data_IF_201758021872
#
_entry.id   IF_201758021872
#
_cell.length_a   1.000
_cell.length_b   1.000
_cell.length_c   1.000
_cell.angle_alpha   90.00
_cell.angle_beta   90.00
_cell.angle_gamma   90.00
#
_symmetry.space_group_name_H-M   'P 1'
#
loop_
_entity.id
_entity.type
_entity.pdbx_description
1 polymer ?
#
# COMPACT_ATOMS: atom_id res chain seq x y z
N UNK A 1 21.21 -2.48 32.94
CA UNK A 1 19.43 -3.01 32.80
C UNK A 1 18.83 -1.45 33.64
N UNK A 2 18.59 -1.07 31.96
CA UNK A 2 17.67 -0.12 32.56
C UNK A 2 16.08 0.70 32.99
N UNK A 3 16.06 -0.39 33.85
CA UNK A 3 15.20 -0.19 35.08
C UNK A 3 15.85 0.77 36.11
N UNK A 4 15.08 2.13 36.43
CA UNK A 4 15.66 2.52 37.82
C UNK A 4 15.45 1.52 39.13
N UNK A 5 16.45 1.52 39.95
CA UNK A 5 16.27 0.92 41.68
C UNK A 5 15.14 1.12 41.99
N UNK A 6 14.06 2.07 41.99
CA UNK A 6 13.05 1.99 42.39
C UNK A 6 11.54 1.17 41.70
N UNK A 7 11.71 0.76 40.65
CA UNK A 7 10.87 -0.20 39.85
C UNK A 7 10.68 -1.39 40.52
N UNK A 8 9.61 -1.74 41.06
CA UNK A 8 8.93 -2.71 41.16
C UNK A 8 9.64 -3.99 40.43
N UNK A 9 10.55 -5.20 40.95
CA UNK A 9 10.35 -6.45 40.54
C UNK A 9 9.24 -6.86 40.16
N UNK A 10 8.73 -7.50 39.16
CA UNK A 10 7.50 -8.13 38.89
C UNK A 10 7.54 -9.16 39.85
N UNK A 11 6.45 -8.98 40.73
CA UNK A 11 5.68 -9.76 41.75
C UNK A 11 6.02 -11.41 41.37
N UNK A 12 6.82 -12.23 42.30
CA UNK A 12 6.50 -13.21 41.66
C UNK A 12 5.38 -13.98 42.31
N UNK A 13 4.43 -15.41 41.89
CA UNK A 13 3.74 -16.21 42.10
C UNK A 13 3.87 -16.42 43.56
N UNK A 14 3.20 -16.69 44.23
CA UNK A 14 3.10 -16.99 45.61
C UNK A 14 3.24 -18.88 45.32
N UNK A 15 3.08 -19.46 45.06
CA UNK A 15 3.05 -21.05 44.41
C UNK A 15 3.90 -21.16 43.80
N UNK A 16 4.93 -20.40 42.95
CA UNK A 16 5.82 -20.89 41.56
C UNK A 16 6.82 -19.50 41.88
N UNK A 17 7.57 -18.50 43.14
CA UNK A 17 7.94 -17.90 42.63
C UNK A 17 9.45 -17.80 42.65
N UNK A 18 9.49 -18.86 42.03
CA UNK A 18 11.25 -19.31 41.04
C UNK A 18 11.31 -19.83 39.75
N UNK A 19 9.80 -20.01 39.34
CA UNK A 19 9.94 -20.39 38.10
C UNK A 19 9.02 -18.99 37.35
N UNK A 20 9.54 -19.04 35.61
CA UNK A 20 8.60 -17.76 34.84
C UNK A 20 7.16 -17.65 35.11
N UNK A 21 6.41 -16.71 34.05
CA UNK A 21 5.06 -16.70 34.40
C UNK A 21 4.85 -17.51 32.87
N UNK A 22 4.88 -19.31 32.99
CA UNK A 22 4.57 -19.53 31.65
C UNK A 22 3.06 -20.66 31.99
N UNK A 23 2.61 -21.11 30.88
CA UNK A 23 3.03 -20.47 29.41
C UNK A 23 2.98 -19.39 29.83
N UNK A 24 2.43 -18.86 28.12
CA UNK A 24 2.15 -17.31 28.36
C UNK A 24 0.86 -17.09 28.09
N UNK A 25 -0.37 -16.46 28.78
CA UNK A 25 -1.85 -16.51 28.79
C UNK A 25 -2.50 -16.44 27.25
N UNK A 26 -3.62 -17.26 26.96
CA UNK A 26 -3.54 -17.06 25.17
C UNK A 26 -3.56 -15.23 25.32
N UNK A 27 -4.31 -14.58 26.08
CA UNK A 27 -4.56 -13.64 25.83
C UNK A 27 -3.73 -12.25 25.41
N UNK A 28 -2.32 -12.82 26.13
CA UNK A 28 -1.02 -12.04 26.06
C UNK A 28 -0.59 -12.05 24.18
N UNK A 29 -1.16 -10.84 23.59
CA UNK A 29 -0.41 -10.95 22.04
C UNK A 29 1.38 -11.01 21.88
N UNK A 30 1.75 -10.07 23.01
CA UNK A 30 2.62 -9.77 22.64
C UNK A 30 3.69 -9.72 23.96
N UNK A 31 5.18 -9.46 24.28
CA UNK A 31 5.83 -9.16 25.71
C UNK A 31 7.37 -8.89 25.30
N UNK A 32 7.64 -7.60 25.58
CA UNK A 32 9.15 -7.14 25.48
C UNK A 32 9.89 -7.66 27.13
N UNK A 33 10.98 -7.66 26.89
CA UNK A 33 12.02 -7.41 28.70
C UNK A 33 12.43 -5.80 28.82
N UNK A 34 11.71 -5.28 27.49
CA UNK A 34 13.42 -4.59 26.99
C UNK A 34 12.20 -2.48 27.49
N UNK A 35 12.91 -1.34 27.97
CA UNK A 35 12.21 -0.54 27.98
C UNK A 35 12.19 0.12 26.35
N UNK A 36 11.43 0.76 26.30
CA UNK A 36 10.36 1.68 25.45
C UNK A 36 9.32 2.48 25.71
N UNK A 37 9.15 3.00 24.53
CA UNK A 37 7.41 3.54 24.39
C UNK A 37 6.43 3.20 23.19
N UNK A 38 4.91 3.57 23.64
CA UNK A 38 3.94 3.51 22.84
C UNK A 38 3.96 5.01 22.05
N UNK A 39 3.49 5.27 20.88
CA UNK A 39 3.31 5.87 19.58
C UNK A 39 1.59 5.30 19.63
N UNK A 40 0.91 6.80 19.26
CA UNK A 40 -0.53 6.52 19.16
C UNK A 40 -0.57 7.34 17.44
N UNK A 41 -1.15 6.65 16.81
CA UNK A 41 -1.34 7.49 15.58
C UNK A 41 -2.88 7.17 15.13
N UNK A 42 -3.83 8.05 15.30
CA UNK A 42 -5.06 7.49 14.95
C UNK A 42 -5.55 8.46 13.60
N UNK A 43 -5.91 7.88 13.26
CA UNK A 43 -6.86 8.18 11.33
C UNK A 43 -8.89 8.17 11.71
N UNK A 44 -9.71 8.48 10.56
CA UNK A 44 -10.64 8.21 11.18
C UNK A 44 -10.98 6.46 10.32
N UNK A 45 -10.12 5.97 10.14
CA UNK A 45 -10.83 4.51 9.36
C UNK A 45 -9.54 3.51 11.01
N UNK A 46 -8.47 3.64 11.38
CA UNK A 46 -7.66 3.22 12.20
C UNK A 46 -7.08 3.76 13.11
N UNK A 47 -6.81 3.01 14.13
CA UNK A 47 -5.87 3.76 15.39
C UNK A 47 -4.53 2.51 15.30
N UNK A 48 -3.36 3.01 15.14
CA UNK A 48 -2.14 1.89 14.74
C UNK A 48 -1.59 2.64 16.35
N UNK A 49 -0.63 1.52 16.74
CA UNK A 49 -0.17 1.50 17.90
C UNK A 49 0.70 0.40 17.90
N UNK A 50 2.63 1.43 17.50
CA UNK A 50 3.59 0.90 17.52
C UNK A 50 4.08 0.72 18.82
N UNK A 51 4.94 0.38 19.42
CA UNK A 51 5.85 -0.18 20.26
C UNK A 51 7.35 -0.02 19.97
N UNK A 52 7.91 1.23 20.31
CA UNK A 52 9.44 1.59 20.00
C UNK A 52 10.57 1.36 20.94
N UNK A 53 11.61 0.50 20.69
CA UNK A 53 12.49 0.19 21.85
C UNK A 53 13.01 1.21 21.92
N UNK A 54 13.76 1.79 23.42
CA UNK A 54 14.71 2.83 23.50
C UNK A 54 15.89 2.46 23.25
N UNK A 55 16.17 1.42 22.98
CA UNK A 55 17.80 0.60 22.78
C UNK A 55 18.49 0.87 21.50
N UNK A 56 17.54 0.90 20.00
CA UNK A 56 17.53 0.70 19.24
C UNK A 56 16.93 2.12 18.60
N UNK A 57 15.59 2.41 19.06
CA UNK A 57 14.50 3.05 18.60
C UNK A 57 13.54 2.88 17.47
N UNK A 58 13.61 1.63 16.77
CA UNK A 58 12.81 1.15 16.20
C UNK A 58 11.83 0.18 16.85
N UNK A 59 10.66 -0.03 15.85
CA UNK A 59 9.30 -0.46 16.18
C UNK A 59 9.74 -1.73 16.56
N UNK A 60 8.94 -2.76 17.63
CA UNK A 60 9.23 -3.63 17.98
C UNK A 60 8.08 -4.69 18.45
N UNK A 61 6.65 -3.90 18.08
CA UNK A 61 5.42 -4.67 17.85
C UNK A 61 4.48 -3.05 17.00
N UNK A 62 3.65 -4.33 16.38
CA UNK A 62 2.51 -2.90 16.24
C UNK A 62 1.08 -3.70 16.22
N UNK A 63 0.29 -2.94 16.75
CA UNK A 63 -0.85 -3.24 16.97
C UNK A 63 -1.87 -2.22 16.06
N UNK A 64 -3.15 -2.43 14.98
CA UNK A 64 -3.75 -2.00 14.58
C UNK A 64 -5.28 -2.18 15.07
N UNK A 65 -6.35 -1.61 15.40
CA UNK A 65 -7.32 -1.60 15.50
C UNK A 65 -8.22 -1.09 14.80
N UNK A 66 -8.79 -1.48 13.87
CA UNK A 66 -9.56 -1.14 12.47
C UNK A 66 -10.99 -0.36 13.23
N UNK A 67 -11.82 0.91 12.79
CA UNK A 67 -13.05 1.20 13.44
C UNK A 67 -14.53 0.23 13.24
N UNK A 68 -14.07 -0.79 12.53
CA UNK A 68 -15.07 -2.25 12.75
C UNK A 68 -14.58 -2.84 14.09
N UNK A 69 -13.78 -2.36 14.94
CA UNK A 69 -13.14 -3.04 16.32
C UNK A 69 -12.41 -4.28 15.74
N UNK A 70 -11.59 -4.70 14.66
CA UNK A 70 -11.11 -5.74 14.49
C UNK A 70 -9.62 -5.32 14.44
N UNK A 71 -8.87 -6.19 15.31
CA UNK A 71 -7.25 -5.78 15.57
C UNK A 71 -6.70 -6.64 14.79
N UNK A 72 -5.40 -5.97 14.37
CA UNK A 72 -4.04 -6.45 13.40
C UNK A 72 -3.04 -6.56 14.38
N UNK A 73 -2.30 -7.45 14.45
CA UNK A 73 -1.13 -7.54 14.91
C UNK A 73 -0.41 -7.71 14.18
N UNK A 74 1.04 -7.37 14.33
CA UNK A 74 1.74 -7.38 12.89
C UNK A 74 3.03 -7.85 14.04
N UNK A 75 3.61 -9.30 14.47
CA UNK A 75 5.01 -9.82 14.88
C UNK A 75 5.65 -9.60 13.85
N UNK A 76 6.94 -8.44 14.48
CA UNK A 76 8.89 -8.90 14.07
C UNK A 76 9.10 -9.83 13.63
N UNK A 77 9.07 -10.75 12.99
CA UNK A 77 9.64 -12.22 13.42
C UNK A 77 10.05 -12.66 11.88
N UNK A 78 11.26 -12.90 11.78
CA UNK A 78 11.58 -13.52 10.38
C UNK A 78 11.47 -15.13 10.44
N UNK A 79 10.43 -15.54 10.52
CA UNK A 79 9.95 -17.15 10.42
C UNK A 79 9.78 -17.71 9.16
N UNK A 80 11.30 -18.02 8.95
CA UNK A 80 11.15 -19.10 7.68
C UNK A 80 11.14 -20.26 8.16
N UNK A 81 9.30 -20.76 8.18
CA UNK A 81 8.92 -22.14 7.85
C UNK A 81 8.15 -22.16 6.97
N UNK A 82 8.88 -22.89 5.72
CA UNK A 82 8.48 -23.81 4.71
C UNK A 82 7.28 -24.61 5.20
N UNK A 83 6.11 -24.35 4.83
CA UNK A 83 5.18 -24.86 4.57
C UNK A 83 3.89 -24.52 3.85
N UNK A 84 4.04 -24.79 2.60
CA UNK A 84 3.21 -23.77 1.45
C UNK A 84 1.47 -23.86 1.30
N UNK A 85 0.97 -22.93 1.11
CA UNK A 85 0.09 -22.77 0.14
C UNK A 85 -0.02 -20.94 -0.41
N UNK A 86 0.09 -20.75 -1.37
CA UNK A 86 -0.35 -19.54 -1.86
C UNK A 86 0.72 -18.58 -1.77
N UNK A 87 1.22 -18.03 -3.04
CA UNK A 87 2.20 -16.61 -3.28
C UNK A 87 0.72 -15.72 -3.31
N UNK A 88 0.81 -15.10 -1.90
CA UNK A 88 -0.10 -14.05 -1.44
C UNK A 88 0.77 -12.38 -1.25
N UNK A 89 1.04 -12.26 -2.64
CA UNK A 89 1.55 -10.02 -2.17
C UNK A 89 0.49 -9.30 -1.30
N UNK A 90 0.88 -8.57 -0.17
CA UNK A 90 -0.54 -7.81 0.36
C UNK A 90 -1.45 -7.90 -0.27
N UNK A 91 -1.87 -8.21 -1.00
CA UNK A 91 -4.06 -7.88 -1.44
C UNK A 91 -4.50 -7.42 0.21
N UNK A 92 -3.79 -6.53 0.75
CA UNK A 92 -4.24 -5.91 1.93
C UNK A 92 -5.44 -4.78 1.05
N UNK A 93 -6.77 -4.77 0.70
CA UNK A 93 -8.30 -3.97 0.56
C UNK A 93 -7.62 -2.74 0.50
N UNK A 94 -7.04 -2.01 0.05
CA UNK A 94 -7.29 -0.08 0.00
C UNK A 94 -8.46 0.06 -0.08
N UNK A 95 -9.41 0.36 0.51
CA UNK A 95 -10.86 0.67 0.37
C UNK A 95 -10.80 1.53 -1.67
N UNK A 96 -11.91 0.85 -2.69
CA UNK A 96 -11.74 1.77 -3.29
C UNK A 96 -12.06 2.72 -3.01
N UNK A 97 -10.40 3.37 -3.74
CA UNK A 97 -10.29 5.02 -2.93
C UNK A 97 -11.44 6.14 -4.01
N UNK A 98 -11.95 7.14 -3.30
CA UNK A 98 -13.17 7.87 -4.66
C UNK A 98 -12.12 8.44 -4.98
N UNK A 99 -10.34 8.98 -4.90
CA UNK A 99 -9.54 8.79 -6.06
C UNK A 99 -9.67 7.96 -7.35
N UNK A 100 -9.13 6.64 -7.15
CA UNK A 100 -9.47 6.04 -8.63
C UNK A 100 -10.58 6.31 -9.08
N UNK A 101 -11.77 6.63 -9.13
CA UNK A 101 -12.85 7.09 -9.95
C UNK A 101 -12.74 8.36 -10.79
N UNK A 102 -11.89 9.48 -10.32
CA UNK A 102 -11.49 10.57 -11.06
C UNK A 102 -10.44 10.38 -11.51
N UNK A 103 -9.45 9.18 -11.58
CA UNK A 103 -8.15 8.81 -12.12
C UNK A 103 -8.77 8.25 -13.35
N UNK A 104 -9.45 7.48 -12.69
CA UNK A 104 -10.09 6.55 -14.55
C UNK A 104 -11.14 7.41 -15.10
N UNK A 105 -12.03 8.37 -14.47
CA UNK A 105 -12.90 9.14 -15.78
C UNK A 105 -11.95 10.05 -16.35
N UNK A 106 -10.74 10.75 -15.76
CA UNK A 106 -9.29 11.76 -16.35
C UNK A 106 -8.90 10.56 -17.09
N UNK A 107 -8.93 9.40 -17.07
CA UNK A 107 -8.11 8.55 -17.79
C UNK A 107 -8.41 8.49 -19.43
N UNK A 108 -9.80 8.20 -19.06
CA UNK A 108 -10.28 7.85 -20.33
C UNK A 108 -10.66 9.43 -20.96
N UNK A 109 -11.14 10.57 -20.78
CA UNK A 109 -11.25 11.69 -21.56
C UNK A 109 -9.65 11.90 -22.21
N UNK A 110 -8.93 11.94 -21.48
CA UNK A 110 -7.07 12.25 -21.92
C UNK A 110 -6.72 11.45 -23.09
N UNK A 111 -7.49 9.83 -23.14
CA UNK A 111 -7.34 8.69 -23.95
C UNK A 111 -7.75 9.42 -25.30
N UNK A 112 -9.22 9.60 -25.00
CA UNK A 112 -10.13 9.63 -25.90
C UNK A 112 -9.75 11.24 -26.71
N UNK A 113 -9.60 12.20 -26.04
CA UNK A 113 -8.46 13.49 -26.69
C UNK A 113 -7.76 13.02 -27.44
N UNK A 114 -6.58 12.15 -26.92
CA UNK A 114 -5.21 11.95 -27.35
C UNK A 114 -6.00 11.09 -28.64
N UNK A 115 -6.57 10.27 -29.06
CA UNK A 115 -6.62 9.47 -29.92
C UNK A 115 -7.31 10.31 -30.85
N UNK A 116 -8.58 11.02 -30.54
CA UNK A 116 -9.48 11.90 -31.71
C UNK A 116 -8.33 12.89 -32.19
N UNK A 117 -7.09 13.40 -31.74
CA UNK A 117 -6.09 14.20 -32.25
C UNK A 117 -5.53 13.37 -32.97
N UNK A 118 -5.07 12.61 -32.92
CA UNK A 118 -4.13 11.77 -33.93
C UNK A 118 -4.82 10.96 -35.06
N UNK A 119 -6.18 10.84 -34.57
CA UNK A 119 -7.00 10.00 -36.12
C UNK A 119 -7.34 11.35 -37.20
N UNK A 120 -7.69 12.46 -36.17
CA UNK A 120 -8.13 13.46 -37.39
C UNK A 120 -7.22 14.11 -37.68
N UNK A 121 -6.03 14.26 -37.37
CA UNK A 121 -4.52 14.85 -37.56
C UNK A 121 -4.21 13.67 -39.10
N UNK A 122 -4.07 12.45 -38.84
CA UNK A 122 -4.04 11.67 -39.94
C UNK A 122 -4.94 11.63 -41.07
N UNK A 123 -5.95 12.02 -40.75
CA UNK A 123 -7.32 12.07 -41.42
C UNK A 123 -6.73 13.31 -42.44
N UNK A 124 -6.71 14.64 -42.00
CA UNK A 124 -6.66 15.86 -42.22
C UNK A 124 -5.38 15.61 -43.42
N UNK A 125 -4.33 15.15 -43.17
CA UNK A 125 -2.87 14.80 -43.61
C UNK A 125 -3.13 14.07 -45.46
N UNK A 126 -3.79 13.20 -44.79
CA UNK A 126 -4.32 12.57 -45.96
C UNK A 126 -5.27 13.20 -47.08
N UNK A 127 -6.06 14.25 -46.77
CA UNK A 127 -6.93 15.08 -47.65
C UNK A 127 -5.94 15.86 -47.98
N UNK A 128 -4.66 16.29 -47.45
CA UNK A 128 -3.96 17.19 -48.05
C UNK A 128 -2.98 16.64 -49.03
N UNK A 129 -2.61 15.79 -49.07
CA UNK A 129 -2.41 14.53 -50.15
C UNK A 129 -2.92 15.12 -51.60
N UNK A 130 -2.12 15.78 -52.68
CA UNK A 130 -2.68 16.12 -53.65
C UNK A 130 -2.66 14.71 -54.83
N UNK A 131 -4.27 14.78 -54.53
CA UNK A 131 -4.38 13.27 -55.50
C UNK A 131 -3.47 12.92 -56.30
N UNK A 132 -2.54 11.57 -56.67
CA UNK A 132 -1.76 10.94 -57.25
C UNK A 132 -2.39 11.10 -58.82
N UNK A 133 -2.35 12.11 -59.46
CA UNK A 133 -2.03 11.79 -60.79
C UNK A 133 -2.62 11.06 -61.56
N UNK A 134 -4.45 10.68 -61.36
CA UNK A 134 -5.23 10.27 -62.52
C UNK A 134 -5.39 11.43 -63.87
N UNK A 135 -4.61 10.47 -64.94
CA UNK A 135 -4.49 12.00 -66.06
C UNK A 135 -5.23 12.45 -66.41
N UNK A 136 -5.50 13.81 -66.34
CA UNK A 136 -5.85 14.58 -67.29
C UNK A 136 -5.10 15.04 -68.11
N UNK A 137 -4.31 15.45 -69.16
CA UNK A 137 -3.87 16.44 -69.99
C UNK A 137 -4.67 17.19 -70.86
N UNK A 138 -4.59 18.20 -70.81
CA UNK A 138 -5.36 18.89 -71.38
C UNK A 138 -4.22 19.27 -72.87
N UNK A 139 -5.47 18.34 -73.78
CA UNK A 139 -5.14 18.57 -75.57
C UNK A 139 -4.75 19.97 -75.95
N UNK A 140 -3.75 20.47 -76.26
CA UNK A 140 -3.76 21.80 -77.49
C UNK A 140 -4.02 21.69 -78.70
N UNK A 141 -5.28 21.90 -78.75
CA UNK A 141 -5.10 22.26 -80.07
C UNK A 141 -4.66 23.05 -80.86
N UNK A 142 -3.91 22.90 -81.63
CA UNK A 142 -3.55 24.43 -82.78
C UNK A 142 -4.55 24.05 -83.94
N UNK A 143 -5.17 25.23 -84.27
CA UNK A 143 -5.53 25.28 -85.30
C UNK A 143 -5.06 26.35 -85.99
N UNK A 144 -4.96 25.94 -87.46
CA UNK A 144 -3.35 26.65 -88.99
C UNK A 144 -4.21 28.02 -88.68
#
# INVERSE_FOLDING_TARGET
MAGQDWQPMWRPRPDHPDVPIYPQPKRSLYRGGEFGYIRLMATKQNLVIPYVGNHDGEVHDTLEILESGEAVSGGGGNDNVNGGIGSAKPEGQIKESTLSWYVQGGSVLVLGAFMGYILGFVSHARKKQPESRSGFSPVKTEET
#
